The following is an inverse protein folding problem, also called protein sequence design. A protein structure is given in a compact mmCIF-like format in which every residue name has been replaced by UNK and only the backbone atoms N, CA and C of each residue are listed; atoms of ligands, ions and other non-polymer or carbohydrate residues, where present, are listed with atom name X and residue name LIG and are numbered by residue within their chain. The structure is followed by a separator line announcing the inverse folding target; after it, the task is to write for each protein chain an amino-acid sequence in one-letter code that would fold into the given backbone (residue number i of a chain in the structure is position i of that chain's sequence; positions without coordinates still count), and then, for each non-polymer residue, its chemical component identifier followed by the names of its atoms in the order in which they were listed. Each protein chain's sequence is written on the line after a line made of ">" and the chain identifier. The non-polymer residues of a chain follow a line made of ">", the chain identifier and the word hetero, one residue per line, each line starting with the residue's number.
data_IF_421235948359
#
_entry.id   IF_421235948359
#
_cell.length_a   1.000
_cell.length_b   1.000
_cell.length_c   1.000
_cell.angle_alpha   90.00
_cell.angle_beta   90.00
_cell.angle_gamma   90.00
#
_symmetry.space_group_name_H-M   'P 1'
#
loop_
_entity.id
_entity.type
_entity.pdbx_description
1 polymer ?
#
# COMPACT_ATOMS: atom_id res chain seq x y z
N UNK A 1 -30.19 16.78 48.32
CA UNK A 1 -29.03 16.73 47.39
C UNK A 1 -28.52 15.27 47.26
N UNK A 2 -29.01 14.04 47.40
CA UNK A 2 -28.40 12.91 47.13
C UNK A 2 -29.09 12.30 45.59
N UNK A 3 -30.28 12.53 45.11
CA UNK A 3 -30.38 12.27 43.92
C UNK A 3 -29.74 12.47 42.64
N UNK A 4 -29.37 13.73 42.55
CA UNK A 4 -28.68 14.22 42.19
C UNK A 4 -26.96 13.50 41.52
N UNK A 5 -26.63 12.90 42.89
CA UNK A 5 -25.62 11.91 42.16
C UNK A 5 -25.05 10.84 41.80
N UNK A 6 -26.53 10.14 42.04
CA UNK A 6 -27.01 8.80 41.82
C UNK A 6 -27.16 9.04 40.08
N UNK A 7 -27.81 9.70 39.35
CA UNK A 7 -28.43 9.90 38.27
C UNK A 7 -26.57 10.18 37.16
N UNK A 8 -25.88 11.40 38.12
CA UNK A 8 -24.46 11.37 37.08
C UNK A 8 -23.78 10.06 37.50
N UNK A 9 -23.96 9.20 38.36
CA UNK A 9 -23.04 8.01 37.63
C UNK A 9 -23.87 6.89 37.28
N UNK A 10 -25.05 6.47 36.81
CA UNK A 10 -25.91 5.84 36.23
C UNK A 10 -25.56 6.43 34.78
N UNK A 11 -25.53 7.39 34.76
CA UNK A 11 -25.29 7.94 33.01
C UNK A 11 -23.68 7.94 32.64
N UNK A 12 -22.65 7.77 33.03
CA UNK A 12 -21.17 6.94 32.94
C UNK A 12 -21.12 5.62 32.59
N UNK A 13 -21.82 4.82 33.41
CA UNK A 13 -21.99 2.97 33.42
C UNK A 13 -22.83 2.62 32.42
N UNK A 14 -23.34 3.18 32.01
CA UNK A 14 -24.11 2.95 30.44
C UNK A 14 -23.42 3.31 28.97
N UNK A 15 -22.22 3.82 29.27
CA UNK A 15 -21.79 4.29 28.24
C UNK A 15 -20.83 3.62 27.52
N UNK A 16 -20.59 2.37 28.61
CA UNK A 16 -19.57 1.49 27.89
C UNK A 16 -20.24 0.01 27.20
N UNK A 17 -19.30 -0.26 25.65
CA UNK A 17 -19.78 -1.46 25.33
C UNK A 17 -20.83 -1.57 24.28
N UNK A 18 -20.99 0.02 23.19
CA UNK A 18 -20.65 -0.78 21.67
C UNK A 18 -19.91 -0.31 21.07
N UNK A 19 -18.62 -1.39 21.47
CA UNK A 19 -17.90 -1.77 20.33
C UNK A 19 -18.63 -2.50 19.20
N UNK A 20 -18.75 -1.57 17.95
CA UNK A 20 -18.86 -2.00 16.94
C UNK A 20 -18.27 -3.06 15.82
N UNK A 21 -18.21 -4.08 16.49
CA UNK A 21 -17.60 -5.15 15.36
C UNK A 21 -18.06 -5.09 14.20
N UNK A 22 -17.46 -3.31 13.75
CA UNK A 22 -17.16 -3.75 11.78
C UNK A 22 -16.24 -5.20 11.62
N UNK A 23 -16.48 -5.85 11.12
CA UNK A 23 -15.95 -7.54 10.60
C UNK A 23 -14.55 -6.21 9.62
N UNK A 24 -13.37 -6.72 10.56
CA UNK A 24 -11.97 -6.45 10.07
C UNK A 24 -12.24 -6.82 8.73
N UNK A 25 -12.12 -6.09 7.46
CA UNK A 25 -12.24 -6.17 6.27
C UNK A 25 -10.46 -6.96 6.50
N UNK A 26 -10.19 -8.06 5.46
CA UNK A 26 -9.15 -8.40 5.51
C UNK A 26 -8.16 -7.36 5.00
N UNK A 27 -7.10 -7.70 5.43
CA UNK A 27 -5.50 -6.96 5.23
C UNK A 27 -4.53 -8.07 5.79
N UNK A 28 -3.94 -8.23 4.64
CA UNK A 28 -3.14 -9.46 4.11
C UNK A 28 -1.79 -9.28 4.54
N UNK A 29 -1.09 -8.08 4.68
CA UNK A 29 0.45 -7.87 4.76
C UNK A 29 0.42 -7.48 6.00
N UNK A 30 -1.12 -6.56 6.50
CA UNK A 30 -0.93 -5.98 8.14
C UNK A 30 -0.67 -4.26 8.16
N UNK A 31 -0.95 -3.58 6.47
CA UNK A 31 -0.10 -2.12 6.20
C UNK A 31 -1.14 -1.21 6.96
N UNK A 32 -2.51 -1.90 7.40
CA UNK A 32 -3.91 -0.94 7.65
C UNK A 32 -4.61 -0.11 6.44
N UNK A 33 -4.09 -0.81 5.50
CA UNK A 33 -4.75 -1.04 4.22
C UNK A 33 -5.71 -2.35 3.71
N UNK A 34 -6.89 -2.14 3.84
CA UNK A 34 -7.87 -3.34 3.38
C UNK A 34 -7.74 -3.95 1.89
N UNK A 35 -7.13 -4.86 1.91
CA UNK A 35 -7.07 -5.76 0.25
C UNK A 35 -7.22 -5.31 -0.49
N UNK A 36 -8.97 -5.17 -0.86
CA UNK A 36 -9.21 -4.50 -1.70
C UNK A 36 -9.15 -3.23 -2.14
N UNK A 37 -8.94 -2.37 -1.31
CA UNK A 37 -8.63 -0.70 -1.62
C UNK A 37 -6.92 -0.49 -1.75
N UNK A 38 -6.38 -1.72 -1.60
CA UNK A 38 -4.37 -1.98 -1.04
C UNK A 38 -4.25 -1.95 -3.05
N UNK A 39 -2.96 -1.42 -3.23
CA UNK A 39 -2.15 -1.51 -4.61
C UNK A 39 -1.35 -2.11 -4.35
N UNK A 40 -0.61 -3.09 -3.03
CA UNK A 40 -0.24 -4.09 -2.61
C UNK A 40 -0.24 -5.01 -1.99
N UNK A 41 -1.41 -5.59 -2.15
CA UNK A 41 -2.38 -6.61 -0.99
C UNK A 41 -1.23 -7.40 -0.13
N UNK A 42 -0.08 -7.26 -0.67
CA UNK A 42 0.69 -8.68 0.23
C UNK A 42 2.39 -7.85 0.11
N UNK A 43 2.17 -6.89 0.44
CA UNK A 43 3.23 -6.38 0.52
C UNK A 43 3.21 -4.84 1.33
N UNK A 44 3.71 -4.77 2.51
CA UNK A 44 3.92 -3.36 3.23
C UNK A 44 3.74 -2.11 2.65
N UNK A 45 3.07 -0.94 2.30
CA UNK A 45 3.01 -0.40 1.78
C UNK A 45 2.12 1.22 2.14
N UNK A 46 1.32 0.87 3.64
CA UNK A 46 -0.19 1.94 4.11
C UNK A 46 0.94 2.96 4.81
N UNK A 47 -0.24 3.54 5.57
CA UNK A 47 -0.10 4.91 5.97
C UNK A 47 1.52 4.59 6.99
N UNK A 48 1.90 3.85 7.66
CA UNK A 48 2.54 3.88 8.42
C UNK A 48 4.25 3.90 7.71
N UNK A 49 4.20 3.66 6.38
CA UNK A 49 5.14 3.44 6.02
C UNK A 49 5.68 4.64 4.89
N UNK A 50 7.15 4.74 3.97
CA UNK A 50 7.49 5.42 3.52
C UNK A 50 6.76 6.00 2.08
N UNK A 51 6.49 4.52 1.34
CA UNK A 51 5.91 4.60 0.59
C UNK A 51 4.14 4.90 0.40
N UNK A 52 3.77 4.64 1.35
CA UNK A 52 2.23 5.18 1.49
C UNK A 52 1.12 5.27 0.53
N UNK A 53 0.98 3.98 -0.45
CA UNK A 53 0.26 4.09 -1.07
C UNK A 53 0.85 4.46 -2.13
N UNK A 54 1.86 4.63 -2.44
CA UNK A 54 2.40 5.44 -3.80
C UNK A 54 2.04 4.24 -5.26
N UNK A 55 2.02 5.19 -6.38
CA UNK A 55 1.13 4.57 -7.37
C UNK A 55 1.77 5.76 -8.25
N UNK A 56 2.75 6.04 -8.65
CA UNK A 56 2.94 7.54 -9.17
C UNK A 56 2.73 7.26 -10.90
N UNK A 57 2.44 5.96 -12.06
CA UNK A 57 1.93 6.30 -12.97
C UNK A 57 0.43 5.71 -13.19
N UNK A 58 0.42 5.18 -11.78
CA UNK A 58 -1.70 5.51 -12.02
C UNK A 58 -2.04 4.06 -12.53
N UNK A 59 -1.22 3.08 -12.41
CA UNK A 59 -1.84 1.38 -13.17
C UNK A 59 -2.37 0.78 -11.95
N UNK A 60 -2.93 1.00 -11.00
CA UNK A 60 -2.94 0.15 -10.05
C UNK A 60 -2.57 -0.50 -8.97
N UNK A 61 -1.22 -0.74 -9.35
CA UNK A 61 0.07 -1.51 -8.59
C UNK A 61 0.70 -0.04 -7.38
N UNK A 62 1.02 -0.51 -6.96
CA UNK A 62 2.08 0.49 -5.83
C UNK A 62 3.49 0.14 -5.92
N UNK A 63 3.58 1.62 -6.21
CA UNK A 63 5.67 1.37 -6.16
C UNK A 63 6.36 0.31 -5.22
N UNK A 64 5.61 0.48 -4.08
CA UNK A 64 6.03 -0.39 -3.29
C UNK A 64 6.28 -2.29 -4.32
N UNK A 65 5.27 -2.77 -5.21
CA UNK A 65 4.78 -3.85 -5.69
C UNK A 65 5.17 -3.86 -7.14
N UNK A 66 5.60 -2.96 -7.41
CA UNK A 66 5.76 -2.24 -9.04
C UNK A 66 7.20 -2.32 -9.72
N UNK A 67 7.55 -3.45 -10.26
CA UNK A 67 8.55 -3.49 -11.15
C UNK A 67 8.48 -3.06 -12.84
N UNK A 68 7.04 -3.21 -13.22
CA UNK A 68 6.61 -3.21 -14.07
C UNK A 68 6.45 -2.06 -15.22
N UNK A 69 7.52 -0.77 -15.24
CA UNK A 69 7.00 0.84 -15.19
C UNK A 69 6.97 0.83 -17.02
N UNK A 70 6.84 -0.07 -17.69
CA UNK A 70 6.51 0.31 -18.92
C UNK A 70 4.72 -0.49 -19.04
N UNK A 71 4.42 -0.75 -18.24
CA UNK A 71 2.66 -1.60 -17.92
C UNK A 71 2.64 -2.29 -19.11
N UNK A 72 3.47 -3.08 -19.36
CA UNK A 72 3.04 -4.27 -20.07
C UNK A 72 2.75 -5.63 -19.42
N UNK A 73 2.60 -5.33 -18.53
CA UNK A 73 2.12 -6.89 -17.36
C UNK A 73 3.40 -7.66 -17.37
N UNK A 74 4.41 -7.64 -17.67
CA UNK A 74 5.92 -8.22 -17.27
C UNK A 74 7.07 -7.45 -16.92
N UNK A 75 7.68 -7.81 -16.25
CA UNK A 75 8.81 -7.19 -15.70
C UNK A 75 9.90 -7.54 -16.00
N UNK A 76 10.76 -7.27 -17.37
CA UNK A 76 11.73 -7.88 -17.79
C UNK A 76 13.39 -6.98 -18.23
N UNK A 77 13.54 -7.10 -19.03
CA UNK A 77 14.95 -6.58 -19.33
C UNK A 77 15.07 -5.23 -19.83
N UNK A 78 13.36 -4.79 -20.16
CA UNK A 78 13.11 -3.45 -20.22
C UNK A 78 13.12 -2.24 -19.48
N UNK A 79 12.56 -2.95 -18.04
CA UNK A 79 12.21 -2.70 -17.15
C UNK A 79 13.39 -2.30 -15.56
N UNK A 80 14.12 -3.16 -16.23
CA UNK A 80 15.91 -3.34 -15.63
C UNK A 80 16.68 -1.80 -16.43
N UNK A 81 16.27 -2.07 -17.61
CA UNK A 81 16.78 -0.43 -18.65
C UNK A 81 16.27 0.78 -17.83
N UNK A 82 15.43 0.73 -17.20
CA UNK A 82 14.73 2.55 -16.68
C UNK A 82 14.83 2.22 -15.28
N UNK A 83 15.34 0.66 -14.64
CA UNK A 83 15.22 1.06 -13.15
C UNK A 83 16.70 1.78 -13.13
N UNK A 84 17.86 0.78 -13.88
CA UNK A 84 19.32 1.31 -14.09
C UNK A 84 19.39 2.76 -14.62
N UNK A 85 19.12 3.29 -14.73
CA UNK A 85 18.42 4.88 -15.27
C UNK A 85 18.54 5.97 -13.95
N UNK A 86 17.77 5.05 -12.92
CA UNK A 86 17.58 5.98 -12.02
C UNK A 86 18.72 5.67 -10.94
N UNK A 87 18.91 4.18 -10.66
CA UNK A 87 19.85 4.21 -9.93
C UNK A 87 21.06 4.64 -8.99
N UNK A 88 20.99 5.15 -7.78
CA UNK A 88 21.85 6.20 -7.24
C UNK A 88 21.51 7.30 -7.13
N UNK A 89 20.18 7.53 -7.90
CA UNK A 89 20.00 8.72 -8.01
C UNK A 89 18.47 8.61 -7.42
N UNK A 90 17.42 9.63 -7.83
CA UNK A 90 15.96 9.69 -7.75
C UNK A 90 15.05 9.15 -9.13
N UNK A 91 14.19 8.74 -8.32
CA UNK A 91 13.24 7.65 -9.34
C UNK A 91 11.54 8.41 -8.45
N UNK A 92 10.65 8.25 -8.86
CA UNK A 92 9.50 8.33 -8.25
C UNK A 92 9.22 6.51 -8.54
N UNK A 93 8.70 6.08 -9.43
CA UNK A 93 7.89 4.83 -9.81
C UNK A 93 9.19 3.45 -9.55
N UNK A 94 10.58 3.93 -9.31
CA UNK A 94 11.91 2.80 -9.15
C UNK A 94 12.02 3.07 -7.93
N UNK A 95 11.74 4.18 -6.90
CA UNK A 95 11.95 4.12 -5.17
C UNK A 95 10.57 3.67 -4.72
N UNK A 96 11.16 1.98 -4.81
CA UNK A 96 10.22 1.08 -4.03
C UNK A 96 9.67 1.20 -2.64
N UNK A 97 10.66 1.22 -1.80
CA UNK A 97 10.53 1.84 -0.45
C UNK A 97 9.84 3.26 -0.21
N UNK A 98 10.28 4.10 -1.08
CA UNK A 98 9.86 5.54 -0.67
C UNK A 98 10.77 6.11 0.16
N UNK A 99 11.91 5.98 0.54
CA UNK A 99 12.61 6.40 1.13
C UNK A 99 13.52 7.83 0.58
N UNK A 100 13.01 8.27 -0.96
CA UNK A 100 13.63 9.39 -1.32
C UNK A 100 14.55 9.04 -2.13
N UNK A 101 15.13 8.08 -2.86
CA UNK A 101 16.24 7.51 -3.07
C UNK A 101 16.42 5.96 -3.90
N UNK A 102 17.26 6.46 -5.14
CA UNK A 102 16.98 4.09 -5.67
C UNK A 102 17.95 3.63 -5.09
N UNK A 103 18.27 2.88 -4.23
CA UNK A 103 19.48 2.59 -4.08
C UNK A 103 18.65 0.14 -4.38
N UNK A 104 19.85 0.18 -3.34
CA UNK A 104 19.97 -1.28 -3.33
C UNK A 104 18.48 -2.37 -2.68
N UNK A 105 17.94 -1.15 -2.01
CA UNK A 105 16.60 -1.78 -1.18
C UNK A 105 15.84 -2.05 -2.44
N UNK A 106 15.89 -0.87 -3.26
CA UNK A 106 14.84 -0.68 -4.23
C UNK A 106 15.12 -1.74 -5.44
N UNK A 107 16.22 -1.98 -5.43
CA UNK A 107 16.68 -3.37 -6.38
C UNK A 107 16.39 -4.81 -6.07
N UNK A 108 16.18 -4.93 -4.75
CA UNK A 108 15.76 -5.87 -3.89
C UNK A 108 14.31 -6.27 -4.15
N UNK A 109 13.74 -5.26 -4.71
CA UNK A 109 11.67 -5.50 -5.08
C UNK A 109 11.85 -5.58 -6.66
N UNK A 110 13.27 -5.01 -7.43
CA UNK A 110 13.22 -5.33 -8.97
C UNK A 110 13.18 -7.16 -8.88
N UNK A 111 14.56 -7.36 -8.43
CA UNK A 111 14.53 -9.02 -8.25
C UNK A 111 13.43 -9.69 -7.94
N UNK A 112 12.72 -9.37 -7.48
CA UNK A 112 11.68 -10.45 -6.63
C UNK A 112 10.49 -10.86 -7.65
N UNK A 113 10.30 -9.92 -8.25
CA UNK A 113 9.76 -9.85 -9.83
C UNK A 113 10.13 -9.89 -10.77
N UNK A 114 11.06 -9.61 -11.15
CA UNK A 114 11.99 -9.82 -12.50
C UNK A 114 11.98 -11.55 -13.29
N UNK A 115 11.08 -11.77 -14.22
CA UNK A 115 10.66 -12.49 -15.35
C UNK A 115 8.84 -12.90 -14.86
N UNK A 116 8.31 -11.80 -13.95
CA UNK A 116 7.22 -12.43 -13.72
C UNK A 116 5.91 -11.06 -13.93
N UNK A 117 5.22 -10.98 -13.62
CA UNK A 117 4.37 -9.96 -13.37
C UNK A 117 4.84 -8.72 -12.35
N UNK A 118 4.40 -7.78 -12.54
CA UNK A 118 3.72 -6.83 -11.03
C UNK A 118 3.68 -7.70 -9.65
N UNK A 119 3.40 -7.06 -9.07
CA UNK A 119 2.78 -6.85 -7.36
C UNK A 119 1.70 -7.88 -7.78
N UNK A 120 1.08 -8.36 -6.38
CA UNK A 120 -0.62 -8.25 -6.40
C UNK A 120 -1.23 -7.19 -6.07
N UNK A 121 -2.48 -6.43 -6.61
CA UNK A 121 -3.20 -5.63 -6.27
C UNK A 121 -4.64 -6.18 -5.94
N UNK A 122 -5.05 -5.36 -4.76
CA UNK A 122 -6.55 -5.82 -5.20
C UNK A 122 -7.38 -4.91 -5.41
N UNK A 123 -7.24 -4.00 -6.10
CA UNK A 123 -7.99 -2.95 -7.24
C UNK A 123 -8.68 -3.81 -8.20
N UNK A 124 -9.64 -3.80 -8.70
CA UNK A 124 -10.47 -4.17 -9.43
C UNK A 124 -9.81 -3.23 -11.02
N UNK A 125 -9.12 -2.57 -11.17
CA UNK A 125 -8.56 -1.61 -11.91
C UNK A 125 -7.18 -1.95 -12.44
N UNK A 126 -6.05 -2.54 -11.24
CA UNK A 126 -5.01 -3.02 -11.56
C UNK A 126 -4.36 -3.54 -13.01
N UNK A 127 -3.16 -2.76 -13.70
CA UNK A 127 -2.71 -3.11 -14.74
C UNK A 127 -4.03 -1.88 -16.11
N UNK A 128 -4.73 -1.03 -15.51
CA UNK A 128 -5.35 -0.36 -16.47
C UNK A 128 -4.74 1.30 -15.75
N UNK A 129 -4.25 2.10 -17.07
CA UNK A 129 -3.96 3.82 -16.58
C UNK A 129 -5.20 4.38 -17.37
N UNK A 130 -5.87 5.30 -16.80
CA UNK A 130 -5.22 5.71 -15.62
C UNK A 130 -6.38 4.69 -14.85
N UNK A 131 -5.86 3.93 -13.53
CA UNK A 131 -6.27 2.90 -12.41
C UNK A 131 -6.48 4.16 -11.26
N UNK A 132 -7.23 4.56 -10.43
CA UNK A 132 -7.96 5.26 -9.76
C UNK A 132 -8.92 4.83 -8.40
N UNK A 133 -8.48 4.75 -7.04
CA UNK A 133 -9.35 4.11 -6.08
C UNK A 133 -10.48 4.87 -5.98
#
# INVERSE_FOLDING_TARGET
>A
MKLKLIVLVSLFAFGLATSAFAGSTTDTDGDLVPDGFDNCDTDDNGPNELANQADTDSDGYGNACDADYDNDLAVTAADFGTFLATFGGVGTETDHDGDGAVTAADFGVFLSQFGGPPGTSGLSCAGTVPCTP
#
